data_IF_646248501358
#
_entry.id   IF_646248501358
#
_cell.length_a   1.000
_cell.length_b   1.000
_cell.length_c   1.000
_cell.angle_alpha   90.00
_cell.angle_beta   90.00
_cell.angle_gamma   90.00
#
_symmetry.space_group_name_H-M   'P 1'
#
loop_
_entity.id
_entity.type
_entity.pdbx_description
1 polymer ?
#
# COMPACT_ATOMS: atom_id res chain seq x y z
N UNK A 1 -15.43 26.17 -52.41
CA UNK A 1 -15.77 27.32 -51.09
C UNK A 1 -15.06 28.64 -51.51
N UNK A 2 -15.69 29.51 -50.84
CA UNK A 2 -14.92 30.88 -51.90
C UNK A 2 -13.86 31.63 -50.54
N UNK A 3 -12.63 32.20 -51.45
CA UNK A 3 -11.42 32.32 -50.47
C UNK A 3 -11.87 32.92 -49.03
N UNK A 4 -13.02 34.10 -49.02
CA UNK A 4 -13.13 34.16 -47.59
C UNK A 4 -13.55 33.26 -46.80
N UNK A 5 -14.66 32.02 -46.85
CA UNK A 5 -14.44 31.09 -45.73
C UNK A 5 -13.65 30.07 -45.88
N UNK A 6 -12.65 29.85 -46.73
CA UNK A 6 -11.13 29.18 -46.02
C UNK A 6 -10.13 30.47 -45.60
N UNK A 7 -10.28 31.81 -45.81
CA UNK A 7 -9.79 32.53 -44.71
C UNK A 7 -9.82 32.27 -43.12
N UNK A 8 -11.32 32.84 -43.27
CA UNK A 8 -12.22 32.75 -41.65
C UNK A 8 -11.87 31.42 -41.22
N UNK A 9 -11.99 30.06 -41.38
CA UNK A 9 -11.87 28.84 -40.96
C UNK A 9 -10.53 29.05 -40.81
N UNK A 10 -9.51 29.45 -41.21
CA UNK A 10 -7.65 29.17 -41.19
C UNK A 10 -7.55 30.39 -39.73
N UNK A 11 -8.72 31.50 -39.83
CA UNK A 11 -8.53 32.57 -38.35
C UNK A 11 -8.89 31.70 -37.31
N UNK A 12 -9.88 31.27 -37.52
CA UNK A 12 -10.41 30.21 -36.35
C UNK A 12 -9.52 29.17 -35.79
N UNK A 13 -8.53 28.23 -36.71
CA UNK A 13 -7.61 27.38 -36.40
C UNK A 13 -7.09 28.07 -35.39
N UNK A 14 -6.26 29.07 -36.33
CA UNK A 14 -4.93 30.07 -34.94
C UNK A 14 -5.47 30.17 -34.06
N UNK A 15 -6.63 31.01 -33.92
CA UNK A 15 -7.31 31.18 -32.50
C UNK A 15 -7.44 30.14 -31.45
N UNK A 16 -7.81 28.90 -32.28
CA UNK A 16 -8.10 28.04 -31.12
C UNK A 16 -6.54 27.14 -30.42
N UNK A 17 -5.97 27.57 -31.34
CA UNK A 17 -4.14 27.00 -31.09
C UNK A 17 -3.93 27.82 -30.33
N UNK A 18 -3.57 29.15 -30.34
CA UNK A 18 -3.39 30.13 -29.31
C UNK A 18 -4.07 29.57 -27.92
N UNK A 19 -5.09 29.33 -28.38
CA UNK A 19 -6.12 29.80 -26.43
C UNK A 19 -5.38 28.09 -25.83
N UNK A 20 -5.23 26.91 -26.86
CA UNK A 20 -4.90 25.81 -26.16
C UNK A 20 -3.16 25.87 -25.28
N UNK A 21 -2.76 26.66 -26.22
CA UNK A 21 -1.54 27.18 -25.78
C UNK A 21 -1.06 27.74 -24.36
N UNK A 22 -2.12 28.78 -24.82
CA UNK A 22 -2.47 29.51 -23.17
C UNK A 22 -2.25 28.71 -21.91
N UNK A 23 -3.59 27.74 -22.02
CA UNK A 23 -3.68 26.51 -21.27
C UNK A 23 -2.92 25.73 -20.94
N UNK A 24 -1.80 25.19 -22.05
CA UNK A 24 -0.95 24.73 -21.82
C UNK A 24 0.18 25.19 -20.78
N UNK A 25 0.44 26.73 -21.14
CA UNK A 25 1.50 27.56 -20.46
C UNK A 25 0.58 27.79 -19.19
N UNK A 26 -0.04 27.47 -18.54
CA UNK A 26 -0.80 28.13 -17.23
C UNK A 26 -1.04 26.73 -16.48
N UNK A 27 -0.73 25.43 -17.32
CA UNK A 27 -0.41 24.36 -16.61
C UNK A 27 0.67 23.66 -16.14
N UNK A 28 1.97 24.01 -17.43
CA UNK A 28 3.02 23.76 -16.37
C UNK A 28 3.48 24.62 -15.65
N UNK A 29 2.92 26.46 -15.25
CA UNK A 29 3.24 27.06 -14.05
C UNK A 29 2.40 26.39 -13.04
N UNK A 30 1.31 25.81 -12.76
CA UNK A 30 0.71 25.11 -12.02
C UNK A 30 1.71 24.15 -11.71
N UNK A 31 1.96 23.07 -12.40
CA UNK A 31 2.98 21.90 -12.19
C UNK A 31 4.18 22.36 -11.65
N UNK A 32 5.09 23.02 -11.93
CA UNK A 32 6.44 23.80 -11.52
C UNK A 32 5.66 24.17 -10.04
N UNK A 33 5.14 24.95 -9.80
CA UNK A 33 4.45 25.64 -8.14
C UNK A 33 3.90 24.65 -7.39
N UNK A 34 3.61 23.15 -8.02
CA UNK A 34 2.82 21.91 -7.12
C UNK A 34 4.68 21.11 -6.52
N UNK A 35 5.46 21.19 -8.02
CA UNK A 35 6.84 20.76 -7.78
C UNK A 35 7.15 21.08 -6.56
N UNK A 36 7.61 22.53 -6.70
CA UNK A 36 8.37 23.32 -5.09
C UNK A 36 7.91 23.26 -4.10
N UNK A 37 6.18 23.71 -4.19
CA UNK A 37 5.56 23.01 -3.01
C UNK A 37 5.85 21.74 -2.64
N UNK A 38 6.03 20.78 -3.20
CA UNK A 38 6.17 19.20 -2.72
C UNK A 38 7.72 19.37 -2.09
N UNK A 39 9.05 20.13 -2.78
CA UNK A 39 10.40 20.01 -2.21
C UNK A 39 9.96 20.94 -0.79
N UNK A 40 9.99 22.17 -1.06
CA UNK A 40 9.43 22.91 0.22
C UNK A 40 9.44 22.06 1.55
N UNK A 41 7.81 21.17 1.32
CA UNK A 41 7.43 20.53 2.42
C UNK A 41 8.12 19.27 2.95
N UNK A 42 9.13 18.80 2.02
CA UNK A 42 10.06 17.83 2.40
C UNK A 42 11.00 18.13 3.14
N UNK A 43 11.62 19.77 2.80
CA UNK A 43 12.85 20.04 3.33
C UNK A 43 12.24 20.64 4.90
N UNK A 44 10.50 21.56 5.12
CA UNK A 44 10.35 21.36 6.48
C UNK A 44 10.33 20.05 7.09
N UNK A 45 9.73 18.97 6.45
CA UNK A 45 9.52 17.75 7.51
C UNK A 45 11.39 16.99 7.55
N UNK A 46 11.99 17.50 6.82
CA UNK A 46 13.25 17.10 7.58
C UNK A 46 13.62 17.97 8.72
N UNK A 47 13.86 19.21 8.49
CA UNK A 47 13.97 20.05 9.87
C UNK A 47 13.32 19.65 10.81
N UNK A 48 12.05 19.50 11.05
CA UNK A 48 11.03 19.08 12.02
C UNK A 48 11.72 17.49 12.82
N UNK A 49 12.47 16.97 11.89
CA UNK A 49 13.18 15.59 12.24
C UNK A 49 14.43 15.67 13.10
N UNK A 50 15.11 16.25 12.21
CA UNK A 50 16.29 16.89 13.11
C UNK A 50 16.12 17.52 14.38
N UNK A 51 15.01 18.38 14.17
CA UNK A 51 14.54 19.07 15.62
C UNK A 51 14.44 17.98 16.70
N UNK A 52 13.85 16.99 16.37
CA UNK A 52 13.18 15.17 17.49
C UNK A 52 14.39 15.01 17.58
N UNK A 53 15.19 14.96 16.61
CA UNK A 53 16.53 14.10 16.96
C UNK A 53 17.32 14.95 18.33
N UNK A 54 17.65 15.71 17.65
CA UNK A 54 18.21 16.77 19.04
C UNK A 54 17.74 17.14 20.27
N UNK A 55 16.14 17.08 20.22
CA UNK A 55 16.07 16.94 21.76
C UNK A 55 15.57 15.57 22.06
N UNK A 56 16.50 14.74 21.76
CA UNK A 56 16.08 13.45 22.59
C UNK A 56 17.51 12.88 22.76
N UNK A 57 18.66 13.60 22.21
CA UNK A 57 20.41 13.87 22.69
C UNK A 57 20.13 14.43 24.10
N UNK A 58 19.52 15.71 24.39
CA UNK A 58 19.28 16.72 25.49
C UNK A 58 18.73 15.88 26.95
N UNK A 59 18.19 14.37 26.93
CA UNK A 59 17.50 14.70 28.01
C UNK A 59 18.74 13.47 29.00
N UNK A 60 18.74 14.52 29.78
CA UNK A 60 19.56 13.48 31.27
C UNK A 60 19.13 12.32 31.48
N UNK A 61 20.17 11.55 31.89
CA UNK A 61 20.01 9.90 32.06
C UNK A 61 19.83 10.04 33.70
N UNK A 62 18.46 10.14 34.43
CA UNK A 62 17.93 10.19 35.63
C UNK A 62 17.50 8.41 35.93
N UNK A 63 18.80 7.79 37.12
CA UNK A 63 18.22 6.90 37.68
C UNK A 63 17.18 6.60 38.44
N UNK A 64 16.10 5.96 38.43
CA UNK A 64 15.71 5.67 39.50
C UNK A 64 15.07 4.07 39.55
N UNK A 65 15.17 3.55 40.61
CA UNK A 65 15.30 1.79 41.13
C UNK A 65 13.26 1.81 41.67
N UNK A 66 12.42 1.17 41.42
CA UNK A 66 11.90 0.43 42.11
C UNK A 66 10.77 -0.54 41.33
N UNK A 67 11.45 -1.30 41.23
CA UNK A 67 10.28 -2.75 41.42
C UNK A 67 9.42 -3.17 41.30
N UNK A 68 8.66 -3.85 40.37
CA UNK A 68 7.58 -5.36 40.47
C UNK A 68 6.41 -4.81 39.61
N UNK A 69 6.05 -5.39 38.89
CA UNK A 69 5.70 -6.61 38.23
C UNK A 69 5.95 -7.29 37.09
N UNK A 70 6.03 -8.52 37.00
CA UNK A 70 6.62 -9.36 35.94
C UNK A 70 5.13 -9.72 35.27
N UNK A 71 4.77 -9.14 34.19
CA UNK A 71 3.70 -9.99 32.93
C UNK A 71 4.40 -10.98 32.28
N UNK A 72 5.24 -11.60 33.03
CA UNK A 72 5.84 -13.22 31.58
C UNK A 72 4.03 -14.09 31.73
N UNK A 73 3.95 -13.37 30.89
CA UNK A 73 2.76 -14.44 29.99
C UNK A 73 3.63 -15.94 29.04
N UNK A 74 3.34 -16.86 30.42
CA UNK A 74 3.82 -18.04 29.94
C UNK A 74 2.62 -18.89 28.83
N UNK A 75 3.44 -18.65 27.61
CA UNK A 75 1.89 -19.13 26.79
C UNK A 75 2.75 -21.02 26.47
N UNK A 76 2.02 -21.94 27.28
CA UNK A 76 2.36 -23.49 27.56
C UNK A 76 2.68 -23.78 26.38
N UNK A 77 3.57 -24.60 25.96
CA UNK A 77 3.90 -26.18 25.23
C UNK A 77 2.68 -26.78 25.54
N UNK A 78 1.88 -26.74 24.67
CA UNK A 78 0.80 -27.83 24.59
C UNK A 78 0.16 -28.31 23.00
N UNK A 79 0.61 -29.19 22.44
CA UNK A 79 0.32 -30.21 21.95
C UNK A 79 -0.26 -29.28 20.31
N UNK A 80 0.79 -29.25 19.46
CA UNK A 80 0.41 -29.34 17.97
C UNK A 80 -0.77 -29.14 17.17
N UNK A 81 -1.31 -28.00 17.55
CA UNK A 81 -1.70 -27.11 16.33
C UNK A 81 -0.90 -26.31 15.21
N UNK A 82 -1.94 -26.63 14.13
CA UNK A 82 -1.21 -26.10 13.32
C UNK A 82 -1.59 -24.41 13.26
N UNK A 83 -0.68 -23.53 13.19
CA UNK A 83 -0.68 -22.33 13.21
C UNK A 83 -1.52 -21.66 12.26
N UNK A 84 -3.01 -21.57 12.00
CA UNK A 84 -3.34 -20.97 11.83
C UNK A 84 -4.58 -19.90 12.49
N UNK A 85 -3.87 -18.84 13.06
CA UNK A 85 -4.90 -17.62 13.39
C UNK A 85 -5.51 -17.10 12.18
N UNK A 86 -6.76 -17.26 12.68
CA UNK A 86 -8.14 -16.84 11.28
C UNK A 86 -7.68 -15.54 10.85
N UNK A 87 -7.21 -15.17 9.84
CA UNK A 87 -6.95 -13.72 10.04
C UNK A 87 -7.93 -13.78 8.43
N UNK A 88 -8.58 -12.63 8.53
CA UNK A 88 -9.73 -12.55 7.99
C UNK A 88 -9.41 -10.58 7.56
N UNK A 89 -10.26 -10.35 6.23
CA UNK A 89 -10.71 -8.54 6.48
C UNK A 89 -11.43 -8.42 7.77
N UNK A 90 -11.16 -7.34 7.98
CA UNK A 90 -11.89 -6.81 9.39
C UNK A 90 -12.92 -5.71 8.37
N UNK A 91 -14.16 -6.19 8.64
CA UNK A 91 -15.05 -5.18 8.53
C UNK A 91 -15.33 -3.96 9.08
N UNK A 92 -14.87 -3.83 10.13
CA UNK A 92 -15.42 -2.79 11.14
C UNK A 92 -13.88 -1.35 10.55
N UNK A 93 -13.02 -2.22 9.47
CA UNK A 93 -11.92 -1.13 9.09
C UNK A 93 -11.70 -1.04 7.97
N UNK A 94 -13.20 -0.64 7.06
CA UNK A 94 -13.15 -0.96 5.28
C UNK A 94 -13.65 0.70 5.03
N UNK A 95 -12.67 1.46 4.60
CA UNK A 95 -12.89 2.78 3.77
C UNK A 95 -13.84 2.94 2.62
N UNK A 96 -14.55 3.33 2.46
CA UNK A 96 -15.22 4.02 1.04
C UNK A 96 -16.40 2.52 0.62
N UNK A 97 -16.82 2.23 1.94
CA UNK A 97 -17.82 0.86 1.64
C UNK A 97 -17.72 0.05 0.78
N UNK A 98 -16.29 -0.98 0.60
CA UNK A 98 -15.64 -2.08 0.12
C UNK A 98 -16.95 -3.47 1.11
N UNK A 99 -17.90 -3.92 0.30
CA UNK A 99 -18.76 -5.06 0.05
C UNK A 99 -17.51 -6.39 0.54
N UNK A 100 -17.68 -6.94 1.50
CA UNK A 100 -17.25 -8.01 2.07
C UNK A 100 -18.15 -8.57 2.14
N UNK A 101 -18.11 -10.04 1.29
CA UNK A 101 -18.46 -11.50 0.33
C UNK A 101 -17.92 -12.79 1.20
N UNK A 102 -19.48 -13.27 1.79
CA UNK A 102 -19.31 -14.57 2.76
C UNK A 102 -18.77 -14.42 3.93
N UNK A 103 -19.24 -15.80 4.78
CA UNK A 103 -18.80 -15.89 6.10
C UNK A 103 -17.44 -16.19 6.97
N UNK A 104 -16.59 -15.71 5.98
CA UNK A 104 -14.89 -16.28 6.31
C UNK A 104 -14.47 -14.92 6.12
N UNK A 105 -15.07 -13.64 5.49
CA UNK A 105 -14.61 -12.49 5.33
C UNK A 105 -12.96 -12.44 4.24
N UNK A 106 -12.99 -12.66 3.47
CA UNK A 106 -12.20 -13.50 2.80
C UNK A 106 -12.28 -12.79 1.42
N UNK A 107 -13.63 -12.88 1.03
CA UNK A 107 -13.67 -12.23 -0.69
C UNK A 107 -14.41 -11.22 -0.42
N UNK A 108 -13.87 -10.03 -1.16
CA UNK A 108 -14.28 -8.83 -1.27
C UNK A 108 -14.47 -8.10 -3.01
N UNK A 109 -15.66 -7.44 -2.63
CA UNK A 109 -16.39 -6.53 -4.29
C UNK A 109 -15.64 -5.57 -3.81
N UNK A 110 -15.37 -4.36 -4.55
CA UNK A 110 -15.58 -3.43 -4.84
C UNK A 110 -17.17 -2.72 -5.36
N UNK A 111 -17.90 -2.06 -4.74
CA UNK A 111 -19.19 -1.54 -5.19
C UNK A 111 -19.64 -0.49 -4.90
N UNK A 112 -20.66 0.23 -5.29
CA UNK A 112 -21.22 1.25 -5.59
C UNK A 112 -20.57 2.51 -6.46
N UNK A 113 -21.49 3.34 -7.26
CA UNK A 113 -20.79 4.45 -8.47
C UNK A 113 -19.87 5.66 -8.10
N UNK A 114 -18.98 5.61 -7.47
CA UNK A 114 -17.65 6.65 -7.40
C UNK A 114 -16.29 5.82 -7.79
N UNK A 115 -15.47 6.90 -8.21
CA UNK A 115 -14.54 7.05 -8.93
C UNK A 115 -13.64 7.00 -7.08
N UNK A 116 -13.40 6.08 -6.00
CA UNK A 116 -12.92 6.24 -4.62
C UNK A 116 -12.17 5.07 -4.64
N UNK A 117 -10.97 5.39 -4.12
CA UNK A 117 -10.15 4.20 -3.64
C UNK A 117 -11.30 3.05 -2.27
N UNK A 118 -11.07 1.95 -2.44
CA UNK A 118 -12.00 1.12 -1.02
C UNK A 118 -10.80 0.62 -0.75
N UNK A 119 -10.49 0.32 0.78
CA UNK A 119 -9.88 -0.02 1.14
C UNK A 119 -10.09 -0.89 2.43
N UNK A 120 -9.28 -1.89 2.29
CA UNK A 120 -9.55 -3.13 3.70
C UNK A 120 -8.28 -3.50 4.41
N UNK A 121 -8.41 -3.17 5.35
CA UNK A 121 -7.35 -4.15 6.36
C UNK A 121 -7.31 -5.30 6.90
N UNK A 122 -6.86 -6.15 7.09
CA UNK A 122 -6.52 -7.45 7.98
C UNK A 122 -6.97 -6.90 9.14
N UNK A 123 -7.57 -7.87 10.30
CA UNK A 123 -7.74 -8.12 11.85
C UNK A 123 -6.59 -7.63 12.38
N UNK A 124 -5.72 -8.23 12.14
CA UNK A 124 -4.08 -8.51 12.89
C UNK A 124 -3.00 -8.30 12.14
N UNK A 125 -1.73 -7.42 12.83
CA UNK A 125 -0.57 -6.88 12.12
C UNK A 125 0.29 -8.08 12.06
N UNK A 126 1.24 -7.71 10.84
CA UNK A 126 1.80 -8.71 10.36
C UNK A 126 3.08 -9.25 11.82
N UNK A 127 3.23 -8.71 12.63
CA UNK A 127 4.32 -8.98 13.89
C UNK A 127 2.96 -10.37 14.70
N UNK A 128 1.73 -9.69 15.00
CA UNK A 128 1.13 -11.04 15.16
C UNK A 128 0.36 -12.05 14.62
N UNK A 129 0.95 -12.42 13.32
CA UNK A 129 0.32 -12.97 12.45
C UNK A 129 1.76 -13.97 12.16
N UNK A 130 3.05 -13.49 11.92
CA UNK A 130 3.83 -13.68 11.67
C UNK A 130 4.39 -15.52 11.72
N UNK A 131 5.07 -16.68 11.51
CA UNK A 131 5.24 -18.32 11.52
C UNK A 131 6.13 -17.84 12.59
N UNK A 132 6.31 -18.89 12.76
CA UNK A 132 7.53 -19.55 13.85
C UNK A 132 8.96 -18.74 13.55
N UNK A 133 9.37 -18.66 12.25
CA UNK A 133 10.60 -18.68 11.07
C UNK A 133 10.38 -16.72 11.35
N UNK A 134 9.65 -16.06 11.69
CA UNK A 134 9.32 -14.81 11.81
C UNK A 134 8.78 -14.11 9.98
N UNK A 135 8.46 -15.37 8.98
CA UNK A 135 7.81 -15.01 8.19
C UNK A 135 6.15 -14.59 8.29
N UNK A 136 5.42 -13.39 7.95
CA UNK A 136 4.01 -13.52 7.34
C UNK A 136 4.06 -13.03 6.23
N UNK A 137 3.09 -13.50 5.40
CA UNK A 137 2.60 -13.62 3.93
C UNK A 137 1.24 -14.44 4.02
N UNK A 138 0.96 -13.05 2.38
CA UNK A 138 -0.24 -13.63 2.55
C UNK A 138 -0.80 -14.03 0.13
N UNK A 139 -1.87 -14.15 0.09
CA UNK A 139 -2.05 -14.29 -1.24
C UNK A 139 -3.41 -13.58 -1.73
N UNK A 140 -3.17 -12.95 -2.71
CA UNK A 140 -4.61 -12.07 -3.29
C UNK A 140 -5.00 -12.81 -4.46
N UNK A 141 -6.19 -13.27 -4.86
CA UNK A 141 -6.38 -13.51 -6.25
C UNK A 141 -7.32 -12.20 -6.96
N UNK A 142 -7.01 -11.94 -7.74
CA UNK A 142 -7.79 -11.46 -8.43
C UNK A 142 -8.58 -11.69 -9.26
N UNK A 143 -10.13 -11.97 -8.63
CA UNK A 143 -11.08 -12.75 -9.86
C UNK A 143 -11.27 -11.99 -10.92
N UNK A 144 -11.97 -10.60 -10.27
CA UNK A 144 -11.86 -9.54 -11.58
C UNK A 144 -11.04 -8.45 -11.13
N UNK A 145 -10.62 -7.62 -12.03
CA UNK A 145 -10.20 -6.42 -12.13
C UNK A 145 -10.55 -5.70 -13.23
N UNK A 146 -10.91 -4.37 -13.33
CA UNK A 146 -11.54 -3.73 -14.69
C UNK A 146 -10.56 -3.00 -15.52
N UNK A 147 -9.48 -2.57 -14.39
CA UNK A 147 -8.10 -1.84 -15.05
C UNK A 147 -7.24 -1.39 -14.04
N UNK A 148 -5.84 -0.64 -14.34
CA UNK A 148 -4.98 -0.34 -13.29
C UNK A 148 -5.46 0.29 -12.03
N UNK A 149 -6.31 -0.34 -10.96
CA UNK A 149 -6.64 0.31 -9.59
C UNK A 149 -6.76 -0.31 -8.89
N UNK A 150 -5.59 -1.10 -8.42
CA UNK A 150 -5.57 -1.96 -7.22
C UNK A 150 -4.18 -2.17 -6.57
N UNK A 151 -4.06 -1.78 -5.03
CA UNK A 151 -2.95 -1.86 -4.06
C UNK A 151 -3.00 -3.66 -3.52
N UNK A 152 -2.17 -4.02 -3.46
CA UNK A 152 -1.76 -5.08 -1.90
C UNK A 152 -0.59 -4.68 -0.97
N UNK A 153 -0.67 -4.76 0.15
CA UNK A 153 0.90 -4.55 0.35
C UNK A 153 0.14 -4.18 1.82
N UNK A 154 1.39 -3.20 3.27
CA UNK A 154 1.51 -3.34 3.98
C UNK A 154 1.14 -1.54 4.69
N UNK A 155 0.43 -1.42 5.44
CA UNK A 155 -0.13 -0.06 6.25
C UNK A 155 -0.09 0.13 7.01
N UNK A 156 0.07 1.08 8.13
CA UNK A 156 -0.43 1.30 9.65
C UNK A 156 -1.95 1.85 9.22
N UNK A 157 -2.81 0.82 9.94
CA UNK A 157 -4.12 1.68 10.26
C UNK A 157 -4.87 2.56 10.98
N UNK A 158 -3.58 2.98 11.67
CA UNK A 158 -4.24 4.17 13.19
C UNK A 158 -4.13 5.62 12.34
N UNK A 159 -3.56 5.78 11.11
CA UNK A 159 -3.58 6.84 10.28
C UNK A 159 -4.44 7.29 9.16
N UNK A 160 -4.89 7.96 9.06
CA UNK A 160 -6.36 8.46 8.12
C UNK A 160 -5.73 8.15 6.67
N UNK A 161 -6.58 7.56 6.25
CA UNK A 161 -6.51 6.70 4.94
C UNK A 161 -7.35 7.19 3.76
N UNK A 162 -6.54 8.73 3.02
CA UNK A 162 -6.66 9.39 2.46
C UNK A 162 -6.31 9.05 0.72
N UNK A 163 -5.03 8.17 0.74
CA UNK A 163 -4.23 7.43 -0.52
C UNK A 163 -3.58 6.85 -0.21
N UNK A 164 -2.94 5.71 -0.68
CA UNK A 164 -1.70 4.89 -0.76
C UNK A 164 -0.35 5.88 -1.21
N UNK A 165 -0.93 6.53 -2.43
CA UNK A 165 0.54 7.33 -3.20
C UNK A 165 1.14 8.33 -2.23
N UNK A 166 2.36 8.09 -2.06
CA UNK A 166 3.40 9.11 -1.79
C UNK A 166 3.24 9.30 -0.29
N UNK A 167 2.34 8.32 0.54
CA UNK A 167 2.38 7.73 2.02
C UNK A 167 3.33 6.95 2.82
N UNK A 168 4.48 7.81 3.63
CA UNK A 168 4.96 7.49 4.27
C UNK A 168 4.40 5.64 5.18
N UNK A 169 5.05 4.93 5.80
CA UNK A 169 5.24 3.79 6.41
C UNK A 169 3.96 2.96 5.44
N UNK A 170 3.50 3.11 4.56
CA UNK A 170 3.02 2.33 2.91
C UNK A 170 4.11 1.79 2.74
N UNK A 171 4.06 0.50 2.51
CA UNK A 171 4.67 -0.62 1.71
C UNK A 171 3.68 -1.62 1.05
N UNK A 172 3.66 -0.96 -0.74
CA UNK A 172 2.79 -1.68 -1.47
C UNK A 172 3.27 -1.97 -2.77
N UNK A 173 2.61 -3.01 -3.50
CA UNK A 173 2.83 -3.00 -4.98
C UNK A 173 1.24 -3.07 -6.42
N UNK A 174 1.42 -2.36 -6.45
CA UNK A 174 0.59 -1.73 -7.35
C UNK A 174 0.14 -2.59 -8.81
N UNK A 175 -0.67 -2.01 -9.51
CA UNK A 175 -1.36 -3.24 -10.32
C UNK A 175 -0.77 -2.78 -11.89
N UNK A 176 -0.36 -1.28 -11.96
CA UNK A 176 0.38 -1.03 -13.27
C UNK A 176 1.94 -1.22 -12.58
N UNK A 177 2.30 -2.34 -11.96
CA UNK A 177 3.74 -2.42 -11.32
C UNK A 177 4.46 -1.57 -11.26
N UNK A 178 4.34 -0.77 -10.46
CA UNK A 178 4.95 0.07 -9.09
C UNK A 178 4.57 -0.28 -7.52
N UNK A 179 6.36 -0.56 -7.22
CA UNK A 179 6.43 -0.78 -5.84
C UNK A 179 6.30 0.65 -5.31
N UNK A 180 5.78 0.50 -4.16
CA UNK A 180 5.62 1.86 -3.02
C UNK A 180 6.52 1.31 -1.95
N UNK A 181 7.35 2.01 -1.39
CA UNK A 181 8.37 2.03 -0.30
C UNK A 181 8.24 3.24 0.50
N UNK A 182 7.72 3.00 2.08
CA UNK A 182 7.53 4.20 2.52
C UNK A 182 7.12 5.39 1.90
N UNK A 183 6.08 5.52 1.12
CA UNK A 183 5.43 6.44 -0.07
C UNK A 183 6.25 6.77 -1.41
N UNK A 184 7.57 5.93 -1.16
CA UNK A 184 8.51 5.82 -2.45
C UNK A 184 8.11 5.37 -3.83
N UNK A 185 7.61 5.75 -5.12
CA UNK A 185 7.14 4.68 -5.82
C UNK A 185 8.43 4.66 -6.50
N UNK A 186 8.32 3.09 -7.08
CA UNK A 186 9.04 2.73 -8.09
C UNK A 186 9.01 1.55 -9.02
N UNK A 187 9.04 2.15 -10.31
CA UNK A 187 7.85 1.42 -11.86
C UNK A 187 9.20 0.42 -11.93
N UNK A 188 8.52 -0.82 -11.65
CA UNK A 188 9.18 -1.85 -12.46
C UNK A 188 8.68 -2.15 -13.52
N UNK A 189 7.45 -2.07 -13.82
CA UNK A 189 6.69 -2.77 -14.98
C UNK A 189 6.35 -4.01 -15.51
N UNK A 190 6.17 -4.83 -13.79
CA UNK A 190 5.69 -6.06 -13.33
C UNK A 190 4.42 -5.31 -13.69
N UNK A 191 3.53 -5.19 -14.40
CA UNK A 191 1.79 -5.25 -14.20
C UNK A 191 1.40 -6.75 -13.03
N UNK A 192 -0.01 -6.45 -12.76
CA UNK A 192 -0.81 -7.72 -12.82
C UNK A 192 -2.24 -7.13 -13.22
N UNK A 193 -2.73 -7.99 -13.45
CA UNK A 193 -4.44 -8.04 -13.69
C UNK A 193 -5.14 -9.26 -13.46
N UNK A 194 -6.65 -9.30 -13.90
CA UNK A 194 -7.92 -10.47 -13.53
C UNK A 194 -6.88 -11.59 -14.28
N UNK A 195 -7.16 -12.75 -12.99
CA UNK A 195 -6.97 -14.26 -13.13
C UNK A 195 -5.40 -14.63 -12.19
N UNK A 196 -4.83 -12.92 -11.77
CA UNK A 196 -3.63 -13.51 -11.25
C UNK A 196 -3.53 -13.58 -10.02
N UNK A 197 -2.30 -14.30 -9.40
CA UNK A 197 -2.06 -14.53 -7.52
C UNK A 197 -1.09 -13.79 -7.60
N UNK A 198 -1.11 -12.66 -6.66
CA UNK A 198 -0.01 -11.77 -6.03
C UNK A 198 -0.08 -11.96 -4.81
N UNK A 199 1.08 -12.39 -4.36
CA UNK A 199 1.48 -12.49 -2.67
C UNK A 199 2.50 -11.60 -2.66
N UNK A 200 1.94 -11.38 -1.17
CA UNK A 200 2.72 -9.98 -0.46
C UNK A 200 3.24 -10.79 1.35
N UNK A 201 4.80 -10.63 1.36
CA UNK A 201 4.99 -10.71 2.56
C UNK A 201 5.89 -10.12 3.10
N UNK A 202 6.34 -10.67 4.64
CA UNK A 202 7.86 -9.64 5.01
C UNK A 202 8.34 -10.87 6.49
N UNK A 203 9.74 -10.79 5.82
CA UNK A 203 11.10 -11.50 6.67
C UNK A 203 11.19 -10.65 7.84
N UNK A 204 10.38 -10.61 9.23
CA UNK A 204 10.32 -9.53 10.19
C UNK A 204 11.76 -9.67 10.58
N UNK A 205 12.36 -11.11 10.82
CA UNK A 205 13.84 -10.52 10.86
C UNK A 205 15.16 -9.68 10.17
N UNK A 206 14.67 -10.03 8.73
CA UNK A 206 15.54 -9.22 7.66
C UNK A 206 15.24 -7.98 7.56
N UNK A 207 13.39 -7.43 7.62
CA UNK A 207 12.59 -6.42 7.36
C UNK A 207 12.28 -6.80 5.84
N UNK A 208 13.32 -8.14 5.41
CA UNK A 208 13.08 -7.81 4.07
C UNK A 208 11.45 -8.25 3.67
N UNK A 209 10.71 -6.94 2.03
CA UNK A 209 9.66 -7.28 1.72
C UNK A 209 9.50 -8.61 0.70
N UNK A 210 8.52 -9.45 0.94
CA UNK A 210 8.29 -10.53 -0.56
C UNK A 210 7.01 -10.09 -1.15
N UNK A 211 7.51 -10.05 -2.42
CA UNK A 211 6.13 -9.79 -3.73
C UNK A 211 6.46 -11.16 -4.62
N UNK A 212 5.29 -11.34 -5.31
CA UNK A 212 5.02 -12.67 -5.96
C UNK A 212 4.30 -12.05 -6.68
N UNK A 213 4.04 -12.88 -7.81
CA UNK A 213 2.98 -13.01 -9.21
C UNK A 213 3.23 -14.32 -9.39
N UNK A 214 2.29 -15.13 -9.13
CA UNK A 214 1.53 -16.60 -9.91
C UNK A 214 2.84 -17.74 -9.26
N UNK A 215 3.07 -17.46 -7.92
CA UNK A 215 3.80 -17.98 -7.20
C UNK A 215 5.72 -17.87 -7.86
N UNK A 216 5.54 -17.17 -8.42
CA UNK A 216 6.98 -16.51 -8.25
C UNK A 216 7.91 -15.24 -8.23
N UNK A 217 8.62 -15.13 -7.24
CA UNK A 217 9.08 -13.81 -6.79
C UNK A 217 9.66 -13.48 -7.55
N UNK A 218 8.67 -11.59 -7.40
CA UNK A 218 9.47 -10.46 -8.42
C UNK A 218 10.89 -9.71 -7.45
N UNK A 219 11.39 -9.97 -8.29
CA UNK A 219 13.04 -9.56 -8.02
C UNK A 219 12.99 -8.29 -7.73
N UNK A 220 12.54 -7.57 -6.40
CA UNK A 220 12.91 -6.28 -5.90
C UNK A 220 13.44 -6.52 -4.89
N UNK A 221 14.94 -6.80 -5.23
CA UNK A 221 15.91 -7.09 -4.03
C UNK A 221 16.39 -5.50 -3.63
N UNK A 222 16.75 -5.17 -2.65
CA UNK A 222 16.55 -4.47 -1.55
C UNK A 222 15.13 -3.50 -0.92
N UNK A 223 14.06 -3.83 -0.88
CA UNK A 223 12.73 -3.95 -0.76
C UNK A 223 12.55 -3.63 0.69
N UNK A 224 12.90 -2.83 1.93
CA UNK A 224 12.61 -3.54 3.09
C UNK A 224 11.24 -2.49 4.00
N UNK A 225 10.99 -2.61 5.05
CA UNK A 225 10.57 -2.32 6.00
C UNK A 225 10.71 -1.31 6.84
N UNK A 226 10.46 0.04 7.20
CA UNK A 226 11.38 0.50 8.50
C UNK A 226 11.21 0.10 9.31
N UNK A 227 12.57 -0.24 10.44
CA UNK A 227 12.04 -0.36 11.56
C UNK A 227 10.96 0.04 13.01
N UNK A 228 10.94 1.28 12.61
CA UNK A 228 9.89 1.91 13.17
C UNK A 228 8.57 1.26 12.82
N UNK A 229 8.20 0.67 11.86
CA UNK A 229 7.07 0.55 11.24
C UNK A 229 6.75 -1.40 11.51
N UNK A 230 7.71 -2.11 11.79
CA UNK A 230 7.40 -3.40 11.96
C UNK A 230 6.40 -3.60 12.64
N UNK A 231 5.71 -2.96 13.88
CA UNK A 231 5.08 -3.64 15.03
C UNK A 231 3.26 -2.71 14.57
N UNK A 232 3.60 -1.68 13.57
CA UNK A 232 2.44 -1.15 13.44
C UNK A 232 1.90 -1.15 11.92
N UNK A 233 2.43 -2.24 11.27
CA UNK A 233 2.02 -2.64 9.87
C UNK A 233 0.66 -3.56 9.77
N UNK A 234 0.22 -3.48 8.99
CA UNK A 234 -1.58 -4.13 8.82
C UNK A 234 -1.70 -4.70 7.43
N UNK A 235 -1.49 -5.99 7.31
CA UNK A 235 -1.86 -6.27 5.35
C UNK A 235 -3.34 -5.91 5.30
N UNK A 236 -3.20 -4.93 3.84
CA UNK A 236 -4.55 -4.27 3.18
C UNK A 236 -4.40 -5.05 2.27
N UNK A 237 -5.59 -4.43 1.31
CA UNK A 237 -5.97 -4.31 -0.01
C UNK A 237 -6.45 -3.18 -0.75
N UNK A 238 -6.28 -2.40 -1.71
CA UNK A 238 -7.15 -1.23 -1.90
C UNK A 238 -7.46 -1.26 -3.39
N UNK A 239 -8.99 -1.06 -3.69
CA UNK A 239 -9.57 -1.15 -5.34
C UNK A 239 -9.87 -0.29 -5.72
N UNK A 240 -10.08 0.60 -6.67
CA UNK A 240 -10.44 1.66 -7.28
C UNK A 240 -11.74 1.57 -8.04
N UNK A 241 -11.57 0.52 -9.20
CA UNK A 241 -12.48 0.31 -9.89
C UNK A 241 -14.45 -0.36 -9.00
N UNK A 242 -15.55 0.11 -9.73
CA UNK A 242 -16.84 -0.91 -9.44
C UNK A 242 -16.99 -2.10 -10.17
N UNK A 243 -17.31 -3.24 -9.06
CA UNK A 243 -17.08 -4.17 -9.29
C UNK A 243 -16.07 -4.93 -9.36
N UNK A 244 -14.27 -4.52 -9.08
CA UNK A 244 -13.59 -5.78 -9.13
C UNK A 244 -13.19 -6.05 -7.74
N UNK A 245 -13.23 -7.16 -7.69
CA UNK A 245 -13.19 -8.68 -7.38
C UNK A 245 -11.78 -9.41 -6.63
N UNK A 246 -11.99 -9.53 -5.37
CA UNK A 246 -10.75 -10.31 -4.92
C UNK A 246 -11.02 -11.25 -3.77
N UNK A 247 -10.24 -12.71 -3.53
CA UNK A 247 -9.83 -13.57 -2.63
C UNK A 247 -8.99 -13.52 -2.05
N UNK A 248 -8.80 -13.58 -0.88
CA UNK A 248 -7.65 -13.42 0.12
C UNK A 248 -7.69 -15.07 0.84
N UNK A 249 -5.78 -15.68 0.91
CA UNK A 249 -5.66 -16.83 1.33
C UNK A 249 -4.61 -15.80 2.43
N UNK A 250 -4.80 -16.25 3.61
CA UNK A 250 -4.09 -15.83 4.81
C UNK A 250 -3.27 -16.85 5.19
N UNK A 251 -3.35 -18.70 4.38
CA UNK A 251 -2.50 -19.43 4.61
C UNK A 251 -3.70 -20.54 5.27
N UNK A 252 -4.79 -20.95 5.43
CA UNK A 252 -5.38 -22.18 5.30
C UNK A 252 -5.41 -22.97 4.02
N UNK A 253 -5.88 -22.43 2.85
CA UNK A 253 -5.32 -23.00 1.37
C UNK A 253 -3.77 -23.07 1.21
N UNK A 254 -3.33 -23.93 0.08
CA UNK A 254 -1.78 -23.86 0.24
C UNK A 254 -1.85 -22.92 -1.17
N UNK A 255 -0.61 -22.09 -0.65
CA UNK A 255 -0.17 -20.99 -1.62
C UNK A 255 0.45 -21.18 -3.14
N UNK A 256 0.56 -20.84 -3.71
CA UNK A 256 1.15 -20.83 -5.00
C UNK A 256 2.55 -20.55 -4.77
N UNK A 257 2.79 -19.62 -4.57
CA UNK A 257 4.03 -19.44 -4.14
C UNK A 257 4.99 -20.71 -2.93
N UNK A 258 6.11 -21.24 -2.96
CA UNK A 258 6.78 -21.84 -2.04
C UNK A 258 7.82 -21.33 -1.44
N UNK A 259 7.27 -21.11 -0.17
CA UNK A 259 7.85 -20.46 1.21
C UNK A 259 8.62 -20.83 1.73
N UNK A 260 8.90 -22.22 1.32
CA UNK A 260 10.29 -23.25 1.84
C UNK A 260 11.85 -22.53 1.26
N UNK A 261 11.38 -21.65 -0.28
CA UNK A 261 12.54 -21.15 -0.54
C UNK A 261 13.02 -19.73 -0.40
N UNK A 262 12.45 -19.51 0.99
CA UNK A 262 12.84 -17.92 1.84
C UNK A 262 13.88 -18.13 2.78
#
# INVERSE_FOLDING_TARGET
MCEKCAKLEMEFKIAKLEFEKEILQEKLKCQEMITERNALQAKIAMMELEKKMAQQMEKPLEKADQTEQSEVILMEEQNGVPLNTKQQWDESECFDDPRIIGDECLRIRSEGHSFVWRTVFAKHSISHCANSSGIFYFEISFVKLNDTGAFIGFANKQKPFLSVYGRPDTYAYQSDGTFYINGFGLNRRRTFCAGDVIGCGVNLATRQIIFTKNGRRLDATNLFISPSDANQLFPFVSLYFEGDEIVANFGPDKFKFDLSIL
#
